data_IF_005796225765
#
_entry.id   IF_005796225765
#
_cell.length_a   1.000
_cell.length_b   1.000
_cell.length_c   1.000
_cell.angle_alpha   90.00
_cell.angle_beta   90.00
_cell.angle_gamma   90.00
#
_symmetry.space_group_name_H-M   'P 1'
#
loop_
_entity.id
_entity.type
_entity.pdbx_description
1 polymer ?
#
# COMPACT_ATOMS: atom_id res chain seq x y z
N UNK A 1 -6.50 48.06 64.91
CA UNK A 1 -5.40 46.67 65.14
C UNK A 1 -5.55 45.79 65.02
N UNK A 2 -5.41 44.78 64.65
CA UNK A 2 -3.56 44.52 63.67
C UNK A 2 -3.76 42.96 63.67
N UNK A 3 -3.14 42.64 62.08
CA UNK A 3 -2.76 40.92 61.82
C UNK A 3 -1.32 40.63 62.41
N UNK A 4 -1.12 39.56 62.19
CA UNK A 4 -0.89 38.26 61.54
C UNK A 4 -1.34 36.97 61.42
N UNK A 5 -1.28 36.16 61.16
CA UNK A 5 -0.57 35.22 60.12
C UNK A 5 -1.12 34.00 59.06
N UNK A 6 -1.10 33.90 57.90
CA UNK A 6 -0.22 34.38 56.87
C UNK A 6 -0.18 33.00 55.64
N UNK A 7 0.74 33.31 54.46
CA UNK A 7 1.64 32.57 53.84
C UNK A 7 0.54 32.26 53.14
N UNK A 8 -0.20 33.14 51.88
CA UNK A 8 0.91 32.96 50.64
C UNK A 8 0.62 32.12 49.07
N UNK A 9 -0.28 31.90 48.40
CA UNK A 9 -0.73 31.29 47.18
C UNK A 9 0.60 31.51 46.44
N UNK A 10 2.02 31.08 45.45
CA UNK A 10 2.53 31.15 44.94
C UNK A 10 2.09 30.28 43.67
N UNK A 11 2.43 31.26 42.60
CA UNK A 11 2.59 30.77 41.02
C UNK A 11 2.47 29.43 39.97
N UNK A 12 1.62 29.86 39.42
CA UNK A 12 2.25 29.49 37.89
C UNK A 12 1.10 29.91 36.72
N UNK A 13 1.78 30.27 35.97
CA UNK A 13 0.91 31.15 34.88
C UNK A 13 0.09 30.62 33.60
N UNK A 14 -1.35 31.08 33.82
CA UNK A 14 -1.63 30.27 32.20
C UNK A 14 -0.96 31.01 31.22
N UNK A 15 -0.45 29.90 30.01
CA UNK A 15 0.41 30.46 28.99
C UNK A 15 0.69 28.71 28.55
N UNK A 16 0.03 28.80 27.16
CA UNK A 16 0.20 27.27 26.53
C UNK A 16 -1.26 26.74 25.48
N UNK A 17 -1.02 26.74 24.71
CA UNK A 17 -2.32 26.79 23.59
C UNK A 17 -2.53 25.15 23.69
N UNK A 18 -3.80 24.62 24.42
CA UNK A 18 -4.19 23.62 23.83
C UNK A 18 -4.48 23.67 21.92
N UNK A 19 -3.66 22.97 21.25
CA UNK A 19 -3.96 22.38 19.91
C UNK A 19 -5.43 22.40 19.82
N UNK A 20 -6.49 23.02 19.31
CA UNK A 20 -7.59 22.88 18.59
C UNK A 20 -7.41 21.60 18.13
N UNK A 21 -9.11 20.81 17.44
CA UNK A 21 -8.94 20.01 16.83
C UNK A 21 -9.68 20.61 15.31
N UNK A 22 -8.43 21.21 14.94
CA UNK A 22 -8.79 21.86 13.54
C UNK A 22 -7.35 21.36 12.94
N UNK A 23 -7.23 20.71 13.02
CA UNK A 23 -6.23 20.01 11.96
C UNK A 23 -6.58 18.85 10.63
N UNK A 24 -7.64 19.42 10.42
CA UNK A 24 -8.44 19.16 9.20
C UNK A 24 -7.64 19.96 7.60
N UNK A 25 -6.79 19.64 7.38
CA UNK A 25 -5.93 19.29 6.11
C UNK A 25 -6.90 20.31 5.19
N UNK A 26 -5.74 22.12 5.21
CA UNK A 26 -6.35 22.96 4.19
C UNK A 26 -6.23 22.29 3.36
N UNK A 27 -5.17 21.16 2.46
CA UNK A 27 -5.21 20.91 1.18
C UNK A 27 -6.77 20.93 0.26
N UNK A 28 -8.05 20.39 1.11
CA UNK A 28 -9.33 19.91 0.79
C UNK A 28 -9.70 21.14 0.16
N UNK A 29 -9.38 22.40 0.29
CA UNK A 29 -10.33 23.93 -0.46
C UNK A 29 -9.94 24.13 -1.58
N UNK A 30 -8.76 23.70 -2.56
CA UNK A 30 -8.82 24.34 -3.94
C UNK A 30 -9.88 23.37 -4.83
N UNK A 31 -10.90 24.37 -4.93
CA UNK A 31 -11.73 23.88 -6.02
C UNK A 31 -10.78 23.63 -7.49
N UNK A 32 -10.73 22.98 -7.87
CA UNK A 32 -10.33 22.73 -9.14
C UNK A 32 -11.64 21.62 -10.64
N UNK A 33 -12.00 22.24 -10.89
CA UNK A 33 -12.06 21.39 -11.71
C UNK A 33 -12.11 20.42 -12.20
N UNK A 34 -12.18 18.98 -13.12
CA UNK A 34 -11.89 17.71 -14.03
C UNK A 34 -10.53 18.60 -14.24
N UNK A 35 -8.75 18.16 -13.66
CA UNK A 35 -7.95 19.06 -14.10
C UNK A 35 -7.48 18.75 -15.76
N UNK A 36 -8.06 18.22 -16.54
CA UNK A 36 -8.24 17.91 -17.91
C UNK A 36 -8.96 17.30 -18.74
N UNK A 37 -9.66 18.55 -19.88
CA UNK A 37 -10.26 17.99 -20.97
C UNK A 37 -9.47 16.68 -21.68
N UNK A 38 -10.46 15.92 -21.07
CA UNK A 38 -9.75 14.03 -22.08
C UNK A 38 -9.81 14.43 -23.68
N UNK A 39 -8.59 14.55 -24.30
CA UNK A 39 -8.09 14.61 -25.64
C UNK A 39 -9.13 12.87 -25.98
N UNK A 40 -10.31 13.03 -26.35
CA UNK A 40 -10.28 11.93 -26.79
C UNK A 40 -10.33 10.98 -28.34
N UNK A 41 -9.32 12.05 -28.90
CA UNK A 41 -8.69 11.46 -30.23
C UNK A 41 -7.62 10.99 -29.83
N UNK A 42 -6.63 11.30 -28.99
CA UNK A 42 -5.57 10.90 -28.74
C UNK A 42 -5.73 10.05 -28.03
N UNK A 43 -7.07 9.76 -27.02
CA UNK A 43 -7.29 8.55 -26.28
C UNK A 43 -7.70 7.49 -27.12
N UNK A 44 -8.30 7.39 -27.80
CA UNK A 44 -8.89 6.88 -28.76
C UNK A 44 -7.58 5.89 -29.64
N UNK A 45 -6.56 7.03 -30.74
CA UNK A 45 -5.41 6.45 -31.30
C UNK A 45 -4.31 5.93 -30.42
N UNK A 46 -4.40 6.25 -29.02
CA UNK A 46 -3.38 5.02 -28.39
C UNK A 46 -3.85 3.83 -28.30
N UNK A 47 -5.27 3.60 -27.61
CA UNK A 47 -6.00 2.50 -27.51
C UNK A 47 -5.77 1.75 -29.01
N UNK A 48 -6.20 2.71 -29.71
CA UNK A 48 -6.26 2.16 -31.40
C UNK A 48 -4.65 1.07 -31.95
N UNK A 49 -3.34 1.69 -31.74
CA UNK A 49 -2.26 0.99 -31.73
C UNK A 49 -1.97 0.14 -31.02
N UNK A 50 -2.12 0.35 -29.52
CA UNK A 50 -2.03 -0.85 -28.80
C UNK A 50 -2.69 -2.23 -29.16
N UNK A 51 -3.97 -2.11 -29.33
CA UNK A 51 -4.88 -2.98 -29.92
C UNK A 51 -4.49 -3.76 -30.89
N UNK A 52 -3.66 -2.89 -31.92
CA UNK A 52 -3.37 -3.42 -33.19
C UNK A 52 -1.42 -3.53 -33.38
N UNK A 53 -0.88 -3.38 -32.05
CA UNK A 53 0.63 -3.64 -32.09
C UNK A 53 1.28 -3.07 -32.59
N UNK A 54 0.88 -1.68 -33.00
CA UNK A 54 1.55 -0.65 -33.74
C UNK A 54 2.60 -0.05 -32.49
N UNK A 55 3.90 -0.83 -32.50
CA UNK A 55 4.73 -0.39 -31.63
C UNK A 55 5.93 1.07 -32.13
N UNK A 56 6.10 1.31 -32.87
CA UNK A 56 7.22 1.90 -33.89
C UNK A 56 6.11 3.32 -33.53
N UNK A 57 4.55 3.35 -33.75
CA UNK A 57 4.01 4.77 -33.80
C UNK A 57 3.94 4.87 -31.84
N UNK A 58 3.77 4.15 -31.38
CA UNK A 58 4.10 4.49 -30.00
C UNK A 58 5.75 4.70 -29.46
N UNK A 59 6.07 4.08 -29.74
CA UNK A 59 7.98 4.58 -29.30
C UNK A 59 7.64 6.28 -29.88
N UNK A 60 7.69 6.72 -31.11
CA UNK A 60 7.90 7.78 -31.62
C UNK A 60 6.93 8.85 -30.64
N UNK A 61 5.94 8.44 -30.12
CA UNK A 61 5.02 9.70 -29.16
C UNK A 61 5.60 9.92 -28.28
N UNK A 62 6.37 8.86 -27.93
CA UNK A 62 7.00 8.40 -26.26
C UNK A 62 8.32 9.71 -26.64
N UNK A 63 9.07 9.46 -27.88
CA UNK A 63 10.52 10.49 -28.18
C UNK A 63 9.77 12.36 -28.07
N UNK A 64 8.65 11.90 -29.23
CA UNK A 64 7.88 13.66 -29.14
C UNK A 64 7.46 14.03 -27.69
N UNK A 65 6.97 13.43 -26.90
CA UNK A 65 6.68 14.14 -25.51
C UNK A 65 6.05 13.03 -24.39
N UNK A 66 6.87 12.16 -23.61
CA UNK A 66 7.01 10.95 -22.70
C UNK A 66 6.15 11.17 -21.41
N UNK A 67 5.91 12.52 -21.50
CA UNK A 67 5.00 12.92 -19.92
C UNK A 67 3.47 12.76 -20.46
N UNK A 68 3.00 12.70 -21.78
CA UNK A 68 1.71 13.24 -22.22
C UNK A 68 0.46 11.92 -21.51
N UNK A 69 0.02 12.94 -20.69
CA UNK A 69 -1.50 12.35 -20.37
C UNK A 69 -2.37 11.88 -21.49
N UNK A 70 -2.71 10.52 -21.12
CA UNK A 70 -3.79 9.89 -22.34
C UNK A 70 -5.05 9.38 -21.93
N UNK A 71 -5.48 9.60 -20.72
CA UNK A 71 -6.65 9.27 -19.79
C UNK A 71 -6.94 9.98 -18.73
N UNK A 72 -8.16 10.18 -17.86
CA UNK A 72 -8.31 11.19 -17.22
C UNK A 72 -7.78 10.41 -15.73
N UNK A 73 -6.74 9.30 -15.69
CA UNK A 73 -6.76 9.03 -14.55
C UNK A 73 -4.64 9.24 -14.62
N UNK A 74 -4.82 10.81 -15.70
CA UNK A 74 -3.38 10.79 -15.96
C UNK A 74 -2.55 10.11 -15.98
N UNK A 75 -2.84 8.96 -16.45
CA UNK A 75 -1.84 8.03 -16.92
C UNK A 75 -1.09 8.38 -18.23
N UNK A 76 0.03 8.36 -18.42
CA UNK A 76 1.00 8.32 -19.80
C UNK A 76 0.78 6.95 -20.33
N UNK A 77 1.53 7.18 -20.96
CA UNK A 77 1.69 5.98 -22.22
C UNK A 77 2.41 4.86 -21.43
N UNK A 78 3.31 4.86 -20.75
CA UNK A 78 4.02 3.55 -20.21
C UNK A 78 3.07 3.36 -18.91
N UNK A 79 2.47 3.96 -17.93
CA UNK A 79 1.23 3.89 -17.38
C UNK A 79 0.21 2.54 -18.18
N UNK A 80 -0.15 3.06 -19.09
CA UNK A 80 -1.16 1.91 -19.86
C UNK A 80 -0.46 0.84 -20.80
N UNK A 81 0.66 1.08 -21.02
CA UNK A 81 1.24 -0.32 -22.05
C UNK A 81 1.75 -1.14 -20.98
N UNK A 82 2.20 -1.01 -19.76
CA UNK A 82 2.39 -1.81 -18.58
C UNK A 82 0.70 -2.62 -17.58
N UNK A 83 0.00 -1.37 -17.46
CA UNK A 83 -1.65 -2.28 -17.57
C UNK A 83 -2.01 -3.03 -18.40
N UNK A 84 -1.54 -3.20 -19.93
CA UNK A 84 -1.83 -3.75 -20.87
C UNK A 84 -1.08 -4.92 -20.73
N UNK A 85 -0.08 -5.10 -20.02
CA UNK A 85 0.66 -6.29 -20.00
C UNK A 85 1.34 -6.99 -21.42
N UNK A 86 1.95 -5.61 -21.69
CA UNK A 86 2.41 -5.18 -23.09
C UNK A 86 4.22 -5.42 -22.34
N UNK A 87 4.94 -6.38 -22.02
CA UNK A 87 6.22 -5.98 -21.47
C UNK A 87 7.41 -5.87 -22.39
N UNK A 88 7.53 -6.34 -23.57
CA UNK A 88 8.51 -6.07 -24.71
C UNK A 88 8.03 -4.09 -24.88
N UNK A 89 6.98 -3.90 -24.85
CA UNK A 89 6.84 -2.27 -25.55
C UNK A 89 7.15 -1.57 -23.91
N UNK A 90 7.11 -2.17 -23.25
CA UNK A 90 7.26 -1.37 -21.95
C UNK A 90 8.91 -1.20 -21.71
N UNK A 91 9.71 -2.43 -21.77
CA UNK A 91 10.83 -2.46 -22.01
C UNK A 91 10.92 -1.10 -22.78
N UNK A 92 11.24 -1.31 -23.88
CA UNK A 92 11.27 -0.69 -25.25
C UNK A 92 11.01 0.85 -24.60
N UNK A 93 9.89 0.96 -24.61
CA UNK A 93 9.59 2.66 -23.84
C UNK A 93 11.05 2.99 -22.97
N UNK A 94 11.10 2.33 -21.97
CA UNK A 94 11.91 2.57 -20.48
C UNK A 94 12.94 2.89 -21.09
N UNK A 95 13.84 1.85 -22.17
CA UNK A 95 15.18 2.06 -22.98
C UNK A 95 14.97 3.32 -23.63
N UNK A 96 14.18 4.31 -23.74
CA UNK A 96 13.77 5.24 -24.05
C UNK A 96 13.88 6.70 -23.66
N UNK A 97 13.24 6.64 -22.28
CA UNK A 97 12.52 7.50 -21.79
C UNK A 97 13.70 7.88 -20.63
N UNK A 98 14.49 9.37 -20.69
CA UNK A 98 14.98 9.46 -19.50
C UNK A 98 14.45 9.00 -17.59
N UNK A 99 15.35 8.88 -16.65
CA UNK A 99 14.97 8.30 -15.83
C UNK A 99 13.75 9.15 -14.81
N UNK A 100 13.81 10.72 -15.14
CA UNK A 100 12.89 11.42 -14.70
C UNK A 100 11.73 10.77 -15.08
N UNK A 101 11.38 10.74 -16.05
CA UNK A 101 9.84 10.54 -17.14
C UNK A 101 9.29 8.98 -16.54
N UNK A 102 10.15 8.40 -15.87
CA UNK A 102 9.82 6.72 -15.07
C UNK A 102 9.18 7.47 -13.60
N UNK A 103 9.52 8.62 -13.22
CA UNK A 103 8.68 8.77 -11.53
C UNK A 103 7.77 9.57 -12.31
N UNK A 104 7.43 9.73 -13.42
CA UNK A 104 5.94 10.63 -14.01
C UNK A 104 4.68 9.56 -13.19
N UNK A 105 4.00 10.57 -12.38
CA UNK A 105 2.83 10.16 -11.73
C UNK A 105 0.87 10.03 -11.94
N UNK A 106 0.75 9.57 -11.69
CA UNK A 106 -1.23 9.34 -12.19
C UNK A 106 -1.92 10.17 -11.25
N UNK A 107 -3.25 10.16 -11.64
CA UNK A 107 -3.61 10.80 -10.93
C UNK A 107 -3.88 10.43 -9.02
N UNK A 108 -3.79 8.99 -9.00
CA UNK A 108 -3.84 9.08 -7.95
C UNK A 108 -2.48 8.74 -7.02
N UNK A 109 -1.55 9.45 -7.96
CA UNK A 109 -0.21 9.83 -7.43
C UNK A 109 0.80 8.26 -7.73
N UNK A 110 0.49 7.15 -8.35
CA UNK A 110 0.84 5.89 -8.70
C UNK A 110 1.83 6.40 -9.87
N UNK A 111 3.00 5.42 -9.47
CA UNK A 111 4.05 5.36 -10.38
C UNK A 111 3.98 4.59 -11.85
N UNK A 112 4.98 4.19 -12.78
CA UNK A 112 4.45 3.17 -13.45
C UNK A 112 5.15 1.76 -13.17
N UNK A 113 6.35 1.85 -11.85
CA UNK A 113 6.27 0.63 -11.17
C UNK A 113 5.19 0.36 -9.84
N UNK A 114 4.36 1.61 -9.41
CA UNK A 114 3.34 1.22 -9.05
C UNK A 114 2.07 0.11 -9.42
N UNK A 115 2.35 0.40 -10.97
CA UNK A 115 1.19 -0.13 -11.64
C UNK A 115 1.92 -2.05 -11.90
N UNK A 116 2.91 -1.76 -12.61
CA UNK A 116 3.46 -2.96 -12.65
C UNK A 116 3.65 -3.64 -11.58
N UNK A 117 3.62 -3.39 -10.44
CA UNK A 117 3.89 -3.98 -8.78
C UNK A 117 2.22 -4.68 -8.54
N UNK A 118 1.18 -3.41 -8.91
CA UNK A 118 -0.35 -4.13 -9.04
C UNK A 118 -0.57 -5.35 -9.98
N UNK A 119 -0.18 -4.92 -11.37
CA UNK A 119 -0.10 -6.23 -12.63
C UNK A 119 0.39 -7.41 -12.14
N UNK A 120 1.81 -7.29 -11.37
CA UNK A 120 3.03 -8.99 -11.16
C UNK A 120 4.26 -8.83 -12.38
N UNK A 121 4.19 -7.85 -13.13
CA UNK A 121 5.29 -8.02 -14.37
C UNK A 121 6.51 -7.63 -13.67
N UNK A 122 7.28 -8.78 -13.26
CA UNK A 122 8.68 -8.65 -12.56
C UNK A 122 9.76 -7.99 -13.56
N UNK A 123 9.43 -8.24 -14.44
CA UNK A 123 10.32 -8.01 -16.04
C UNK A 123 10.22 -6.50 -16.10
N UNK A 124 9.14 -5.88 -16.31
CA UNK A 124 8.76 -4.37 -16.50
C UNK A 124 9.62 -3.16 -14.99
N UNK A 125 9.27 -4.48 -13.84
CA UNK A 125 9.38 -3.71 -12.37
C UNK A 125 11.26 -3.95 -12.39
N UNK A 126 11.83 -4.82 -12.98
CA UNK A 126 13.38 -4.95 -12.56
C UNK A 126 14.36 -3.70 -13.39
N UNK A 127 13.71 -3.55 -14.48
CA UNK A 127 13.86 -2.97 -15.59
C UNK A 127 13.95 -1.11 -15.58
N UNK A 128 12.15 -0.99 -14.90
CA UNK A 128 11.79 0.36 -13.89
C UNK A 128 13.11 0.78 -13.30
N UNK A 129 13.56 -0.52 -12.12
CA UNK A 129 14.61 -0.28 -10.96
C UNK A 129 16.14 -0.23 -11.51
N UNK A 130 16.14 -0.61 -12.64
CA UNK A 130 17.51 -0.93 -13.05
C UNK A 130 17.78 0.81 -13.57
N UNK A 131 16.79 1.49 -14.34
CA UNK A 131 16.93 2.71 -14.84
C UNK A 131 16.51 4.05 -13.87
N UNK A 132 16.22 3.43 -12.83
CA UNK A 132 15.92 4.78 -11.39
C UNK A 132 15.93 4.07 -10.29
N UNK A 133 16.83 3.49 -9.79
CA UNK A 133 16.59 2.80 -8.23
C UNK A 133 15.42 3.63 -6.96
N UNK A 134 15.57 4.76 -7.29
CA UNK A 134 14.94 5.75 -6.34
C UNK A 134 13.09 5.33 -6.53
N UNK A 135 12.68 4.98 -7.88
CA UNK A 135 11.32 4.41 -7.50
C UNK A 135 10.69 3.39 -6.97
N UNK A 136 11.57 2.60 -6.34
CA UNK A 136 10.95 1.96 -5.28
C UNK A 136 10.53 2.44 -4.04
N UNK A 137 10.92 3.27 -3.44
CA UNK A 137 10.77 3.68 -2.51
C UNK A 137 9.21 5.18 -2.67
N UNK A 138 9.28 5.40 -3.82
CA UNK A 138 8.23 6.75 -4.11
C UNK A 138 6.54 6.55 -3.67
N UNK A 139 6.43 7.14 -3.11
CA UNK A 139 5.04 7.00 -2.55
C UNK A 139 3.66 7.77 -3.14
N UNK A 140 2.37 7.04 -3.74
CA UNK A 140 1.79 7.28 -4.15
C UNK A 140 0.48 8.58 -3.00
N UNK A 141 -0.14 8.91 -2.74
CA UNK A 141 -1.71 9.98 -2.64
C UNK A 141 -1.64 9.15 -1.09
N UNK A 142 -2.05 8.02 -1.25
CA UNK A 142 -2.10 7.28 0.06
C UNK A 142 -1.17 6.50 0.73
N UNK A 143 0.24 7.14 0.25
CA UNK A 143 1.48 6.98 0.86
C UNK A 143 1.89 5.55 0.98
N UNK A 144 1.16 4.66 -0.05
CA UNK A 144 1.50 3.14 -0.54
C UNK A 144 2.62 3.43 -1.29
N UNK A 145 4.13 2.64 -1.14
CA UNK A 145 4.67 1.99 -2.13
C UNK A 145 4.24 0.88 -3.20
N UNK A 146 5.11 0.85 -4.32
CA UNK A 146 5.05 -0.41 -5.05
C UNK A 146 4.94 -1.24 -4.14
N UNK A 147 5.46 -1.77 -3.36
CA UNK A 147 5.72 -3.15 -2.58
C UNK A 147 4.23 -3.89 -1.79
N UNK A 148 4.03 -2.22 -1.37
CA UNK A 148 2.46 -2.43 -0.92
C UNK A 148 1.63 -2.49 -1.43
N UNK A 149 1.57 -1.74 -2.73
CA UNK A 149 0.66 -2.53 -4.14
C UNK A 149 0.96 -4.17 -4.68
N UNK A 150 2.22 -4.60 -4.34
CA UNK A 150 2.20 -5.82 -5.02
C UNK A 150 1.64 -6.80 -3.69
N UNK A 151 1.69 -6.25 -2.68
CA UNK A 151 1.17 -6.98 -1.35
C UNK A 151 -0.03 -7.11 -1.15
N UNK A 152 -1.03 -5.65 -1.56
CA UNK A 152 -2.65 -5.52 -1.62
C UNK A 152 -3.03 -6.32 -3.37
N UNK A 153 -2.37 -6.60 -4.29
CA UNK A 153 -3.16 -7.29 -5.49
C UNK A 153 -2.79 -8.69 -5.07
N UNK A 154 -1.93 -9.14 -3.81
CA UNK A 154 -1.32 -10.58 -3.76
C UNK A 154 -0.25 -11.04 -5.13
N UNK A 155 0.62 -10.36 -5.55
CA UNK A 155 1.63 -10.36 -6.59
C UNK A 155 2.51 -11.10 -5.92
N UNK A 156 2.82 -12.38 -5.65
CA UNK A 156 3.57 -12.77 -4.43
C UNK A 156 4.97 -12.49 -5.18
N UNK A 157 5.28 -13.04 -6.46
CA UNK A 157 6.66 -13.46 -7.63
C UNK A 157 7.39 -11.93 -7.23
N UNK A 158 6.56 -10.90 -7.48
CA UNK A 158 6.90 -9.51 -7.51
C UNK A 158 7.31 -8.83 -6.45
N UNK A 159 5.98 -9.20 -5.28
CA UNK A 159 7.05 -8.88 -3.96
C UNK A 159 8.08 -8.88 -3.84
N UNK A 160 8.06 -10.25 -4.35
CA UNK A 160 9.75 -10.86 -3.53
C UNK A 160 10.76 -10.34 -4.63
N UNK A 161 10.60 -10.11 -5.95
CA UNK A 161 11.29 -9.26 -6.64
C UNK A 161 11.96 -7.58 -6.14
N UNK A 162 10.82 -7.08 -5.67
CA UNK A 162 11.37 -5.84 -5.15
C UNK A 162 11.81 -5.76 -4.06
N UNK A 163 11.93 -6.57 -3.10
CA UNK A 163 12.70 -6.95 -1.66
C UNK A 163 14.01 -7.29 -1.64
N UNK A 164 13.99 -8.45 -3.46
CA UNK A 164 15.81 -8.31 -3.69
C UNK A 164 16.66 -7.37 -4.30
N UNK A 165 15.70 -6.19 -4.52
CA UNK A 165 16.22 -4.84 -5.01
C UNK A 165 16.41 -4.29 -3.45
N UNK A 166 15.65 -4.47 -2.73
CA UNK A 166 15.52 -3.49 -1.42
C UNK A 166 15.01 -3.90 -0.04
N UNK A 167 15.76 -4.67 0.38
CA UNK A 167 15.19 -5.38 1.74
C UNK A 167 15.29 -4.67 2.67
N UNK A 168 15.12 -3.60 2.76
CA UNK A 168 14.41 -2.64 3.88
C UNK A 168 12.66 -1.86 3.11
N UNK A 169 12.73 -1.98 2.12
CA UNK A 169 11.08 -1.53 1.73
C UNK A 169 9.76 -2.12 2.22
N UNK A 170 9.94 -2.99 3.04
CA UNK A 170 8.95 -3.77 3.80
C UNK A 170 8.46 -3.13 4.87
N UNK A 171 9.52 -1.96 5.54
CA UNK A 171 9.30 -1.68 6.65
C UNK A 171 8.64 -0.22 6.59
N UNK A 172 8.26 0.41 5.27
CA UNK A 172 7.31 1.29 4.87
C UNK A 172 6.33 1.20 5.45
N UNK A 173 5.29 2.18 5.73
CA UNK A 173 3.71 2.31 5.92
C UNK A 173 3.03 3.13 5.43
N UNK A 174 2.18 3.01 4.90
CA UNK A 174 0.91 3.81 4.49
C UNK A 174 0.41 4.75 5.24
N UNK A 175 -0.39 5.35 4.74
CA UNK A 175 -1.08 6.78 5.78
C UNK A 175 -1.81 6.24 6.39
N UNK A 176 -2.86 5.17 6.89
CA UNK A 176 -3.59 4.43 7.73
C UNK A 176 -2.63 3.64 8.55
N UNK A 177 -1.05 3.93 8.25
CA UNK A 177 0.10 3.09 9.30
C UNK A 177 -0.15 1.66 8.79
N UNK A 178 -0.71 1.16 8.12
CA UNK A 178 -0.92 -0.25 7.53
C UNK A 178 0.67 -0.66 6.69
N UNK A 179 1.25 -1.98 7.36
CA UNK A 179 2.33 -1.99 6.77
C UNK A 179 1.80 -3.05 5.66
N UNK A 180 2.85 -3.78 5.02
CA UNK A 180 2.69 -4.54 3.97
C UNK A 180 2.04 -6.30 3.93
N UNK A 181 2.33 -6.30 5.36
CA UNK A 181 1.60 -7.45 5.70
C UNK A 181 0.13 -7.06 6.03
N UNK A 182 -0.44 -5.84 6.38
CA UNK A 182 -1.81 -5.78 6.41
C UNK A 182 -2.62 -5.92 5.16
N UNK A 183 -1.82 -5.50 4.06
CA UNK A 183 -2.20 -5.11 3.04
C UNK A 183 -2.46 -6.73 1.99
N UNK A 184 -1.53 -7.49 2.20
CA UNK A 184 -1.46 -8.96 1.93
C UNK A 184 -2.75 -9.83 2.38
N UNK A 185 -2.94 -8.87 3.85
CA UNK A 185 -4.18 -9.68 4.43
C UNK A 185 -5.43 -8.99 3.80
N UNK A 186 -5.54 -7.87 3.79
CA UNK A 186 -6.46 -6.76 3.10
C UNK A 186 -7.24 -7.57 1.44
N UNK A 187 -5.84 -7.54 0.84
CA UNK A 187 -5.87 -8.15 -0.54
C UNK A 187 -6.21 -9.21 -0.83
N UNK A 188 -6.46 -10.10 0.39
CA UNK A 188 -6.71 -11.60 0.25
C UNK A 188 -5.60 -12.45 -0.19
N UNK A 189 -4.61 -12.32 0.07
CA UNK A 189 -3.22 -12.85 -0.31
C UNK A 189 -2.82 -13.86 1.22
N UNK A 190 -3.32 -14.73 0.95
CA UNK A 190 -3.32 -15.55 2.21
C UNK A 190 -1.58 -16.66 2.43
N UNK A 191 -1.36 -16.94 0.91
CA UNK A 191 0.00 -17.23 0.89
C UNK A 191 1.11 -16.33 0.40
N UNK A 192 0.47 -15.01 -0.02
CA UNK A 192 2.23 -13.98 0.31
C UNK A 192 2.06 -13.74 1.72
N UNK A 193 1.14 -13.47 2.80
CA UNK A 193 1.01 -13.28 3.94
C UNK A 193 1.29 -14.13 5.10
N UNK A 194 1.05 -15.71 4.84
CA UNK A 194 2.09 -16.09 5.24
C UNK A 194 3.90 -16.59 4.75
N UNK A 195 4.16 -15.88 4.42
CA UNK A 195 5.70 -16.18 3.32
C UNK A 195 6.00 -14.68 4.09
N UNK A 196 5.53 -13.77 4.55
CA UNK A 196 5.78 -12.30 4.78
C UNK A 196 5.93 -12.52 6.32
N UNK A 197 4.35 -13.10 7.09
CA UNK A 197 4.95 -13.59 8.30
C UNK A 197 5.89 -13.98 9.01
N UNK A 198 6.60 -15.14 8.64
CA UNK A 198 7.29 -16.26 8.57
C UNK A 198 8.75 -15.35 8.18
N UNK A 199 9.06 -14.40 7.24
CA UNK A 199 10.43 -13.63 6.64
C UNK A 199 10.45 -12.71 7.82
N UNK A 200 8.83 -11.89 8.12
CA UNK A 200 9.33 -10.69 8.59
C UNK A 200 8.36 -10.57 10.09
N UNK A 201 8.69 -11.47 11.39
CA UNK A 201 7.49 -11.70 12.47
C UNK A 201 7.41 -10.69 13.63
N UNK A 202 8.35 -9.63 12.98
CA UNK A 202 8.00 -7.89 13.70
C UNK A 202 6.57 -7.41 12.88
N UNK A 203 6.27 -7.40 11.50
CA UNK A 203 5.19 -7.14 11.17
C UNK A 203 3.83 -7.56 11.69
N UNK A 204 3.90 -9.39 12.16
CA UNK A 204 2.78 -9.54 12.88
C UNK A 204 2.18 -8.94 14.11
N UNK A 205 3.26 -8.20 15.22
CA UNK A 205 2.75 -7.14 16.27
C UNK A 205 2.25 -6.09 15.76
N UNK A 206 2.79 -5.33 14.76
CA UNK A 206 2.89 -4.55 14.09
C UNK A 206 1.27 -3.34 14.02
N UNK A 207 1.02 -2.61 14.62
CA UNK A 207 -0.41 -2.15 14.65
C UNK A 207 -0.33 -0.93 13.13
N UNK A 208 -1.61 -0.30 12.64
CA UNK A 208 -1.86 0.16 11.92
C UNK A 208 -2.03 1.54 12.96
N UNK A 209 -2.79 2.75 12.44
CA UNK A 209 -3.13 3.89 12.78
C UNK A 209 -4.42 3.36 13.54
N UNK A 210 -5.50 2.73 13.42
CA UNK A 210 -6.83 2.35 13.94
C UNK A 210 -6.10 1.71 15.22
N UNK A 211 -5.36 0.95 15.79
CA UNK A 211 -4.35 0.31 16.51
C UNK A 211 -4.70 -1.53 16.40
N UNK A 212 -5.26 -1.72 15.15
CA UNK A 212 -5.31 -2.61 14.73
C UNK A 212 -3.99 -3.23 14.05
N UNK A 213 -3.97 -4.92 14.41
CA UNK A 213 -2.71 -6.04 14.12
C UNK A 213 -3.19 -6.63 12.89
N UNK A 214 -2.49 -7.26 12.36
CA UNK A 214 -2.72 -7.75 10.97
C UNK A 214 -3.86 -9.08 11.27
N UNK A 215 -3.35 -9.89 12.20
CA UNK A 215 -3.25 -11.42 12.99
C UNK A 215 -5.51 -10.69 13.51
N UNK A 216 -5.75 -9.36 13.18
CA UNK A 216 -7.02 -9.18 13.87
C UNK A 216 -7.73 -8.65 13.11
N UNK A 217 -7.16 -8.18 11.94
CA UNK A 217 -7.98 -8.24 10.16
C UNK A 217 -8.16 -9.64 9.80
N UNK A 218 -6.66 -10.44 9.65
CA UNK A 218 -7.71 -11.97 9.81
C UNK A 218 -8.87 -12.55 9.99
N UNK A 219 -9.15 -12.31 10.90
CA UNK A 219 -10.79 -12.73 11.70
C UNK A 219 -11.62 -11.30 11.38
N UNK A 220 -11.59 -10.56 10.53
CA UNK A 220 -12.54 -9.58 10.11
C UNK A 220 -12.73 -10.26 8.44
N UNK A 221 -12.09 -10.78 7.75
CA UNK A 221 -12.16 -11.07 6.45
C UNK A 221 -12.12 -12.44 6.52
N UNK A 222 -13.82 -12.42 6.02
CA UNK A 222 -14.20 -14.43 6.22
C UNK A 222 -13.35 -14.87 4.63
N UNK A 223 -13.07 -15.96 4.95
CA UNK A 223 -12.49 -17.30 3.85
C UNK A 223 -10.90 -16.58 3.77
N UNK A 224 -10.23 -15.70 4.10
CA UNK A 224 -9.00 -15.62 3.78
C UNK A 224 -8.23 -16.96 4.37
N UNK A 225 -8.43 -17.51 5.14
CA UNK A 225 -8.13 -19.16 5.25
C UNK A 225 -8.85 -20.14 5.59
N UNK A 226 -9.30 -20.75 4.06
CA UNK A 226 -10.34 -21.87 4.23
C UNK A 226 -9.82 -23.12 4.97
N UNK A 227 -11.21 -23.68 5.38
CA UNK A 227 -10.46 -24.86 6.32
C UNK A 227 -9.44 -26.02 5.37
N UNK A 228 -8.86 -25.86 4.82
CA UNK A 228 -7.98 -26.63 4.24
C UNK A 228 -6.68 -26.04 4.20
N UNK A 229 -6.44 -25.08 4.45
CA UNK A 229 -5.05 -24.19 4.26
C UNK A 229 -3.98 -24.97 5.72
N UNK A 230 -3.44 -25.30 5.00
CA UNK A 230 -2.38 -25.76 5.97
C UNK A 230 -1.32 -24.58 6.85
N UNK A 231 -1.78 -24.41 7.87
CA UNK A 231 -1.28 -23.04 8.26
C UNK A 231 0.00 -23.44 9.14
N UNK A 232 0.45 -24.89 9.32
CA UNK A 232 2.12 -24.67 9.79
C UNK A 232 2.64 -24.41 11.06
N UNK A 233 3.25 -23.20 10.69
CA UNK A 233 3.58 -22.66 12.15
C UNK A 233 2.78 -21.81 12.30
N UNK A 234 2.11 -21.15 11.69
CA UNK A 234 1.02 -20.30 11.91
C UNK A 234 0.04 -20.88 12.40
N UNK A 235 -0.16 -21.97 12.21
CA UNK A 235 -0.97 -23.17 13.43
C UNK A 235 -0.68 -22.82 14.61
N UNK A 236 0.57 -23.31 14.84
CA UNK A 236 0.98 -23.16 16.39
C UNK A 236 1.20 -22.06 16.81
N UNK A 237 0.41 -20.96 16.43
CA UNK A 237 0.78 -19.68 16.68
C UNK A 237 -1.01 -19.21 16.98
N UNK A 238 -1.53 -19.28 15.86
CA UNK A 238 -3.16 -19.38 16.13
C UNK A 238 -3.82 -20.18 17.37
N UNK A 239 -3.18 -21.46 17.42
CA UNK A 239 -3.81 -22.21 18.25
C UNK A 239 -3.15 -22.35 19.83
N UNK A 240 -2.26 -21.11 19.62
CA UNK A 240 -1.66 -21.12 21.27
C UNK A 240 -2.43 -20.35 22.24
N UNK A 241 -3.92 -20.09 21.45
CA UNK A 241 -4.87 -20.12 22.37
C UNK A 241 -5.37 -21.11 23.66
N UNK A 242 -4.81 -21.36 24.88
CA UNK A 242 -5.23 -22.42 25.41
C UNK A 242 -6.37 -22.98 25.22
N UNK A 243 -5.84 -24.17 24.79
CA UNK A 243 -7.28 -25.39 24.75
C UNK A 243 -7.59 -26.06 25.84
N UNK A 244 -8.46 -25.88 26.90
CA UNK A 244 -9.43 -25.85 28.11
C UNK A 244 -10.04 -27.31 27.91
N UNK A 245 -9.54 -28.63 28.01
CA UNK A 245 -10.45 -30.10 27.64
C UNK A 245 -11.86 -29.95 28.17
N UNK A 246 -13.05 -29.46 28.01
CA UNK A 246 -14.41 -29.37 28.50
C UNK A 246 -15.54 -29.13 27.14
N UNK A 247 -15.99 -30.12 26.11
CA UNK A 247 -16.80 -30.06 25.88
C UNK A 247 -17.89 -29.30 24.96
N UNK A 248 -17.16 -27.90 24.68
CA UNK A 248 -17.49 -26.95 24.15
C UNK A 248 -16.33 -25.82 23.39
N UNK A 249 -16.72 -25.34 22.48
CA UNK A 249 -15.18 -25.26 21.89
C UNK A 249 -15.27 -23.47 22.53
N UNK A 250 -14.73 -23.50 23.58
CA UNK A 250 -14.78 -21.50 24.19
C UNK A 250 -13.04 -21.35 23.58
N UNK A 251 -13.25 -20.27 22.74
CA UNK A 251 -12.26 -19.48 22.01
C UNK A 251 -11.55 -18.66 23.03
N UNK A 252 -10.22 -18.72 23.41
CA UNK A 252 -10.50 -17.55 24.71
C UNK A 252 -8.74 -16.91 23.92
N UNK A 253 -9.31 -15.82 23.58
CA UNK A 253 -8.54 -14.96 23.50
C UNK A 253 -7.90 -13.52 24.36
N UNK A 254 -7.10 -14.03 24.71
CA UNK A 254 -6.18 -12.98 25.86
C UNK A 254 -5.21 -12.16 25.41
N UNK A 255 -5.77 -10.69 25.28
CA UNK A 255 -4.39 -9.88 25.28
C UNK A 255 -4.70 -9.27 26.59
N UNK A 256 -3.53 -8.50 27.33
CA UNK A 256 -2.89 -8.69 28.61
C UNK A 256 -3.42 -7.82 29.30
N UNK A 257 -4.76 -7.10 29.23
CA UNK A 257 -5.84 -6.56 30.04
C UNK A 257 -6.83 -6.53 29.90
N UNK A 258 -7.66 -7.23 28.94
CA UNK A 258 -8.77 -7.31 28.90
C UNK A 258 -9.32 -8.94 27.93
N UNK A 259 -9.96 -9.84 28.78
CA UNK A 259 -10.33 -11.20 27.82
C UNK A 259 -12.50 -10.48 27.59
N UNK A 260 -12.20 -10.81 26.06
CA UNK A 260 -13.51 -10.95 25.89
C UNK A 260 -14.17 -12.16 25.57
N UNK A 261 -15.51 -12.27 25.98
CA UNK A 261 -16.19 -13.52 25.40
C UNK A 261 -17.02 -13.37 24.20
N UNK A 262 -16.87 -14.14 23.51
CA UNK A 262 -17.89 -14.51 22.07
C UNK A 262 -17.92 -16.06 22.57
N UNK A 263 -19.40 -16.48 22.08
CA UNK A 263 -20.25 -17.70 22.00
C UNK A 263 -20.45 -17.67 20.48
N UNK A 264 -19.95 -18.56 19.49
CA UNK A 264 -20.60 -19.21 18.53
C UNK A 264 -21.59 -20.09 18.96
N UNK A 265 -22.50 -19.78 18.41
CA UNK A 265 -23.51 -21.47 17.86
C UNK A 265 -23.05 -21.85 16.51
N UNK A 266 -23.20 -22.76 16.30
CA UNK A 266 -23.41 -23.44 14.84
C UNK A 266 -24.88 -23.62 14.30
#
# INVERSE_FOLDING_TARGET
>A
MGTPNGLTSSVFPESGNEPSLDYIDERRKETKEPPHKLDQRYFRMVKSHIRHGRNDKLLDLVKSNPDRRVNLMEDTLLHIVIACGKTDLAKSLIGQMGAVHLKAKSWNGDTPLHVAAAVGDCEVATELVRNNKEIIRERNLKLETPLHKAALYGQRDMFWCIIEEDNDCFKDRREDGATVLHCAIMGNAPSLALEIARQYPELITSRNADAVAPLQLMVTIPGLFRSQMALGSLESFLFRCKSYPSSSIFMLFSFRHSVFFFVFWF
#
